data_IF_255848103063
#
_entry.id   IF_255848103063
#
_cell.length_a   1.000
_cell.length_b   1.000
_cell.length_c   1.000
_cell.angle_alpha   90.00
_cell.angle_beta   90.00
_cell.angle_gamma   90.00
#
_symmetry.space_group_name_H-M   'P 1'
#
loop_
_entity.id
_entity.type
_entity.pdbx_description
1 polymer ?
#
# COMPACT_ATOMS: atom_id res chain seq x y z
N UNK A 1 4.38 3.84 -9.15
CA UNK A 1 5.47 3.33 -8.13
C UNK A 1 5.31 4.09 -6.72
N UNK A 2 4.28 3.44 -6.36
CA UNK A 2 4.04 3.84 -4.86
C UNK A 2 4.46 2.79 -3.97
N UNK A 3 4.68 2.80 -2.69
CA UNK A 3 5.17 1.91 -1.96
C UNK A 3 4.40 0.72 -1.89
N UNK A 4 3.21 1.55 -1.39
CA UNK A 4 1.61 0.20 -1.60
C UNK A 4 1.68 -0.44 -2.56
N UNK A 5 1.50 -0.24 -3.66
CA UNK A 5 1.93 -1.30 -4.92
C UNK A 5 2.93 -1.63 -5.33
N UNK A 6 3.96 -1.74 -4.79
CA UNK A 6 4.92 -2.65 -4.75
C UNK A 6 4.95 -3.68 -3.67
N UNK A 7 4.64 -3.52 -2.56
CA UNK A 7 4.21 -4.56 -1.67
C UNK A 7 3.12 -5.31 -2.49
N UNK A 8 1.80 -4.78 -2.66
CA UNK A 8 0.91 -5.50 -3.06
C UNK A 8 1.00 -6.50 -4.40
N UNK A 9 2.20 -6.31 -4.81
CA UNK A 9 2.31 -7.26 -6.08
C UNK A 9 3.33 -7.88 -5.77
N UNK A 10 3.81 -7.84 -4.75
CA UNK A 10 4.89 -9.11 -4.45
C UNK A 10 3.90 -10.17 -3.64
N UNK A 11 2.90 -9.49 -2.90
CA UNK A 11 1.99 -10.48 -2.45
C UNK A 11 1.34 -11.23 -3.53
N UNK A 12 0.49 -10.23 -4.37
CA UNK A 12 -0.10 -11.44 -5.29
C UNK A 12 0.69 -12.62 -6.24
N UNK A 13 1.72 -12.16 -6.54
CA UNK A 13 3.34 -13.12 -7.05
C UNK A 13 3.28 -13.82 -6.46
N UNK A 14 3.33 -13.76 -4.88
CA UNK A 14 3.47 -15.42 -4.02
C UNK A 14 2.15 -15.98 -3.96
N UNK A 15 1.29 -15.26 -4.19
CA UNK A 15 -0.12 -16.35 -4.04
C UNK A 15 -0.49 -16.90 -5.41
N UNK A 16 0.00 -16.30 -6.54
CA UNK A 16 -0.41 -17.06 -7.89
C UNK A 16 0.49 -18.37 -7.77
N UNK A 17 2.06 -18.13 -6.86
CA UNK A 17 2.69 -19.28 -7.05
C UNK A 17 2.38 -20.48 -6.19
N UNK A 18 1.74 -19.89 -5.06
CA UNK A 18 1.30 -20.88 -4.13
C UNK A 18 -0.14 -21.64 -4.99
N UNK A 19 -1.09 -20.64 -4.97
CA UNK A 19 -2.36 -21.13 -5.39
C UNK A 19 -3.17 -20.51 -6.61
N UNK A 20 -3.11 -20.34 -8.02
CA UNK A 20 -3.58 -19.71 -9.51
C UNK A 20 -5.13 -18.98 -8.49
N UNK A 21 -6.30 -19.92 -8.14
CA UNK A 21 -7.07 -19.41 -7.32
C UNK A 21 -7.16 -18.11 -6.14
N UNK A 22 -6.06 -18.51 -5.70
CA UNK A 22 -5.86 -17.38 -4.41
C UNK A 22 -5.31 -16.30 -4.57
N UNK A 23 -4.51 -16.60 -5.52
CA UNK A 23 -4.08 -15.44 -6.91
C UNK A 23 -5.36 -14.52 -7.61
N UNK A 24 -6.05 -15.12 -8.21
CA UNK A 24 -7.07 -14.29 -8.70
C UNK A 24 -8.13 -13.88 -7.91
N UNK A 25 -8.45 -14.52 -6.73
CA UNK A 25 -8.95 -13.69 -5.77
C UNK A 25 -8.14 -12.24 -4.80
N UNK A 26 -6.97 -12.50 -4.80
CA UNK A 26 -6.04 -11.54 -4.49
C UNK A 26 -6.10 -10.57 -5.43
N UNK A 27 -6.13 -10.71 -6.57
CA UNK A 27 -5.96 -9.68 -7.94
C UNK A 27 -7.15 -8.98 -8.11
N UNK A 28 -8.46 -9.72 -8.10
CA UNK A 28 -9.80 -9.08 -7.82
C UNK A 28 -9.97 -7.84 -6.81
N UNK A 29 -9.60 -8.31 -5.26
CA UNK A 29 -9.71 -7.74 -4.23
C UNK A 29 -8.83 -6.14 -4.75
N UNK A 30 -7.74 -6.45 -5.64
CA UNK A 30 -6.76 -5.38 -5.69
C UNK A 30 -7.30 -3.94 -6.98
N UNK A 31 -8.22 -4.89 -7.70
CA UNK A 31 -9.40 -4.07 -8.71
C UNK A 31 -10.18 -3.29 -7.95
N UNK A 32 -10.97 -3.69 -6.87
CA UNK A 32 -11.68 -3.24 -6.58
C UNK A 32 -11.09 -2.41 -5.45
N UNK A 33 -10.56 -2.27 -4.48
CA UNK A 33 -9.70 -1.28 -3.90
C UNK A 33 -9.45 -0.19 -5.00
N UNK A 34 -8.61 -0.01 -5.64
CA UNK A 34 -8.57 0.81 -6.73
C UNK A 34 -9.91 1.53 -7.45
N UNK A 35 -10.86 0.26 -7.71
CA UNK A 35 -12.09 1.18 -8.38
C UNK A 35 -12.90 1.93 -7.19
N UNK A 36 -13.06 1.34 -5.49
CA UNK A 36 -13.38 2.04 -4.71
C UNK A 36 -12.96 3.05 -4.01
N UNK A 37 -11.32 3.51 -4.39
CA UNK A 37 -10.82 5.10 -4.30
C UNK A 37 -10.95 5.99 -5.69
N UNK A 38 -11.18 5.51 -6.64
CA UNK A 38 -11.42 6.53 -7.54
C UNK A 38 -12.53 6.95 -7.61
N UNK A 39 -13.69 6.15 -7.04
CA UNK A 39 -15.10 6.44 -6.89
C UNK A 39 -15.16 7.27 -5.85
N UNK A 40 -14.46 7.07 -4.63
CA UNK A 40 -14.45 7.85 -3.94
C UNK A 40 -13.79 9.40 -3.92
N UNK A 41 -12.33 9.20 -4.38
CA UNK A 41 -11.85 10.56 -5.05
C UNK A 41 -13.07 11.19 -5.82
N UNK A 42 -13.41 10.77 -6.55
CA UNK A 42 -15.02 11.87 -7.29
C UNK A 42 -15.67 12.29 -7.14
N UNK A 43 -15.98 11.66 -5.21
CA UNK A 43 -17.35 11.83 -4.87
C UNK A 43 -17.04 12.74 -3.64
N UNK A 44 -15.72 13.09 -3.45
CA UNK A 44 -15.32 14.02 -2.23
C UNK A 44 -14.71 15.13 -2.89
N UNK A 45 -14.01 15.17 -3.71
CA UNK A 45 -12.66 16.09 -4.65
C UNK A 45 -13.96 16.83 -5.77
N UNK A 46 -14.68 16.43 -6.43
CA UNK A 46 -15.49 16.48 -7.69
C UNK A 46 -16.61 16.67 -7.33
N UNK A 47 -17.00 16.42 -6.26
CA UNK A 47 -18.69 16.48 -5.60
C UNK A 47 -19.21 17.86 -5.25
N UNK A 48 -20.62 17.76 -5.52
CA UNK A 48 -20.82 18.99 -5.02
C UNK A 48 -20.86 19.45 -3.38
N UNK A 49 -20.54 20.67 -3.56
CA UNK A 49 -20.28 20.92 -1.86
C UNK A 49 -22.01 20.49 -1.12
N UNK A 50 -21.73 19.95 -0.17
CA UNK A 50 -22.39 19.26 0.49
C UNK A 50 -22.71 19.72 2.30
N UNK A 51 -21.88 20.66 2.63
CA UNK A 51 -21.61 21.13 3.87
C UNK A 51 -20.99 22.94 4.07
N UNK A 52 -21.98 23.52 4.24
CA UNK A 52 -21.26 24.98 4.89
C UNK A 52 -19.78 24.91 5.13
N UNK A 53 -19.68 24.09 6.36
CA UNK A 53 -18.54 23.57 7.29
C UNK A 53 -17.37 23.57 6.26
N UNK A 54 -17.44 22.66 4.86
CA UNK A 54 -16.65 22.40 4.14
C UNK A 54 -16.37 23.63 2.87
N UNK A 55 -16.93 24.44 2.44
CA UNK A 55 -16.93 25.78 1.95
C UNK A 55 -15.90 26.40 2.63
N UNK A 56 -16.37 26.83 3.80
CA UNK A 56 -15.24 27.66 4.99
C UNK A 56 -13.95 26.71 5.11
N UNK A 57 -13.62 26.00 4.98
CA UNK A 57 -12.24 25.11 4.78
C UNK A 57 -11.40 26.25 4.35
N UNK A 58 -9.82 26.13 5.73
CA UNK A 58 -8.64 27.06 4.57
C UNK A 58 -8.13 26.31 4.43
N UNK A 59 -7.21 26.68 3.37
CA UNK A 59 -6.02 25.99 2.86
C UNK A 59 -5.02 25.68 3.47
N UNK A 60 -4.06 24.45 3.17
CA UNK A 60 -3.59 23.86 3.70
C UNK A 60 -2.05 24.48 3.91
N UNK A 61 -1.35 24.79 5.38
CA UNK A 61 -0.52 25.95 5.81
C UNK A 61 0.62 25.44 5.07
N UNK A 62 1.96 26.30 5.31
CA UNK A 62 2.92 25.97 4.81
C UNK A 62 3.79 24.58 5.91
N UNK A 63 3.74 24.68 6.94
CA UNK A 63 3.75 23.64 8.19
C UNK A 63 3.21 22.29 7.87
N UNK A 64 1.81 22.03 7.09
CA UNK A 64 1.41 20.48 6.84
C UNK A 64 1.50 20.26 5.31
N UNK A 65 2.04 21.21 4.63
CA UNK A 65 2.32 20.77 3.46
C UNK A 65 3.74 20.28 2.85
N UNK A 66 4.55 20.38 4.21
CA UNK A 66 5.81 20.32 4.18
C UNK A 66 5.98 18.45 4.83
N UNK A 67 4.78 18.43 6.04
CA UNK A 67 4.79 17.09 6.58
C UNK A 67 3.97 16.44 5.33
N UNK A 68 3.35 16.69 4.69
CA UNK A 68 2.45 15.95 3.79
C UNK A 68 3.67 15.51 2.69
N UNK A 69 4.59 16.62 2.26
CA UNK A 69 5.48 16.55 1.36
C UNK A 69 6.67 15.28 1.64
N UNK A 70 6.77 15.59 2.86
CA UNK A 70 7.79 14.64 3.40
C UNK A 70 7.22 13.05 3.58
N UNK A 71 6.26 12.82 3.62
CA UNK A 71 5.66 11.63 3.77
C UNK A 71 5.61 10.99 2.20
N UNK A 72 4.97 11.87 1.22
CA UNK A 72 4.75 11.72 0.03
C UNK A 72 6.41 11.50 -0.76
N UNK A 73 7.26 12.12 -0.39
CA UNK A 73 8.45 11.49 -0.21
C UNK A 73 9.05 10.42 -0.46
N UNK A 74 9.09 10.14 1.19
CA UNK A 74 8.60 8.80 1.35
C UNK A 74 8.18 7.57 0.88
N UNK A 75 7.01 7.61 0.95
CA UNK A 75 6.27 6.53 -0.24
C UNK A 75 6.75 6.36 -1.85
N UNK A 76 7.50 7.65 -2.22
CA UNK A 76 8.11 7.22 -3.46
C UNK A 76 9.01 6.77 -3.80
N UNK A 77 10.11 7.23 -2.59
CA UNK A 77 11.27 6.46 -2.10
C UNK A 77 11.28 5.09 -2.11
N UNK A 78 10.42 4.55 -1.38
CA UNK A 78 10.17 3.61 -0.49
C UNK A 78 9.46 2.30 -2.15
N UNK A 79 8.73 3.08 -2.90
CA UNK A 79 8.02 3.13 -4.44
C UNK A 79 8.96 2.54 -5.51
N UNK A 80 9.88 3.38 -5.67
CA UNK A 80 11.05 3.25 -6.57
C UNK A 80 11.91 2.60 -6.59
N UNK A 81 12.86 2.87 -4.72
CA UNK A 81 13.85 2.00 -4.22
C UNK A 81 13.34 1.18 -3.42
N UNK A 82 12.84 -0.22 -3.45
CA UNK A 82 11.93 -0.96 -2.40
C UNK A 82 13.29 -1.91 -2.07
N UNK A 83 14.41 -1.91 -2.33
CA UNK A 83 15.03 -3.31 -2.41
C UNK A 83 16.19 -2.94 -0.81
N UNK A 84 16.10 -1.03 -0.63
CA UNK A 84 16.79 -0.47 0.70
C UNK A 84 16.11 -1.13 1.97
N UNK A 85 14.48 -1.46 1.85
CA UNK A 85 14.02 -2.08 2.63
C UNK A 85 14.06 -3.95 2.75
N UNK A 86 13.91 -4.10 1.70
CA UNK A 86 13.77 -5.51 1.98
C UNK A 86 15.46 -6.45 1.94
N UNK A 87 15.93 -5.76 1.40
CA UNK A 87 17.50 -6.57 1.53
C UNK A 87 18.07 -6.90 3.00
N UNK A 88 17.64 -6.15 4.41
CA UNK A 88 18.01 -5.54 5.54
C UNK A 88 17.31 -7.33 6.15
N UNK A 89 15.81 -6.99 5.11
CA UNK A 89 14.60 -8.11 6.05
C UNK A 89 15.04 -9.52 5.66
N UNK A 90 15.66 -9.91 4.78
CA UNK A 90 15.97 -10.98 3.73
C UNK A 90 16.85 -12.10 4.95
N UNK A 91 16.98 -11.80 5.59
CA UNK A 91 18.06 -12.54 6.32
C UNK A 91 17.12 -12.97 8.06
N UNK A 92 16.37 -12.16 8.53
CA UNK A 92 15.28 -12.45 9.45
C UNK A 92 14.10 -13.17 8.86
N UNK A 93 13.50 -12.97 7.69
CA UNK A 93 12.96 -13.60 6.94
C UNK A 93 13.19 -15.00 7.00
N UNK A 94 14.54 -15.32 6.76
CA UNK A 94 15.11 -16.34 6.15
C UNK A 94 14.81 -17.21 7.42
N UNK A 95 15.24 -16.98 8.71
CA UNK A 95 15.70 -17.62 9.97
C UNK A 95 14.39 -18.01 10.18
N UNK A 96 13.17 -16.80 10.30
CA UNK A 96 11.39 -17.17 10.61
C UNK A 96 11.08 -18.46 9.96
N UNK A 97 11.69 -18.22 8.36
CA UNK A 97 10.98 -19.70 7.85
C UNK A 97 11.56 -21.15 7.88
N UNK A 98 12.81 -21.15 8.54
CA UNK A 98 13.22 -22.26 8.92
C UNK A 98 12.91 -22.58 9.81
N UNK A 99 12.68 -21.63 11.40
CA UNK A 99 12.52 -21.88 12.42
C UNK A 99 10.39 -22.48 12.14
N UNK A 100 9.93 -21.76 11.64
CA UNK A 100 7.92 -21.90 11.04
C UNK A 100 8.51 -23.96 10.27
N UNK A 101 9.20 -24.00 9.66
CA UNK A 101 9.47 -25.13 9.24
C UNK A 101 9.99 -26.21 9.73
N UNK A 102 11.13 -26.05 10.69
CA UNK A 102 11.13 -26.86 12.34
C UNK A 102 9.80 -26.95 13.33
N UNK A 103 8.94 -27.58 12.76
CA UNK A 103 7.68 -27.65 13.67
C UNK A 103 8.37 -28.30 14.86
N UNK A 104 7.95 -28.04 16.01
CA UNK A 104 7.99 -28.23 17.45
C UNK A 104 6.95 -29.99 17.69
N UNK A 105 6.96 -30.94 16.51
CA UNK A 105 6.26 -32.32 16.34
C UNK A 105 7.55 -33.34 16.41
N UNK A 106 8.25 -32.94 16.74
CA UNK A 106 9.49 -34.13 17.22
C UNK A 106 9.88 -34.01 18.45
#
# INVERSE_FOLDING_TARGET
GTSGFVGEWMVILAAVKFNFWIGLLAATTLILAASYTLWMIKRVYFGPVGNDHVAALKDIGAREFFMLAVLVGAVLWMGVYPKFFTDPMQASVQHLLQFAASSKLQ
#
